data_IF_837120190986
#
_entry.id   IF_837120190986
#
_cell.length_a   1.000
_cell.length_b   1.000
_cell.length_c   1.000
_cell.angle_alpha   90.00
_cell.angle_beta   90.00
_cell.angle_gamma   90.00
#
_symmetry.space_group_name_H-M   'P 1'
#
loop_
_entity.id
_entity.type
_entity.pdbx_description
1 polymer ?
#
# COMPACT_ATOMS: atom_id res chain seq x y z
N UNK A 1 -47.54 22.41 -26.49
CA UNK A 1 -45.90 23.23 -26.31
C UNK A 1 -45.74 23.06 -25.05
N UNK A 2 -45.57 21.38 -25.32
CA UNK A 2 -45.05 20.87 -23.70
C UNK A 2 -43.65 19.19 -24.18
N UNK A 3 -43.53 19.36 -25.62
CA UNK A 3 -42.06 18.04 -25.69
C UNK A 3 -41.00 18.82 -25.68
N UNK A 4 -40.86 20.03 -25.19
CA UNK A 4 -39.80 20.80 -25.44
C UNK A 4 -38.76 20.22 -24.04
N UNK A 5 -39.35 20.38 -23.19
CA UNK A 5 -38.88 20.27 -21.89
C UNK A 5 -38.68 18.53 -21.35
N UNK A 6 -38.70 17.51 -21.91
CA UNK A 6 -38.03 16.24 -21.68
C UNK A 6 -37.27 16.44 -22.08
N UNK A 7 -36.59 16.83 -23.39
CA UNK A 7 -34.93 16.48 -23.91
C UNK A 7 -34.05 17.10 -23.47
N UNK A 8 -34.54 18.08 -22.68
CA UNK A 8 -33.65 18.87 -22.06
C UNK A 8 -33.09 17.94 -20.70
N UNK A 9 -34.29 17.27 -19.89
CA UNK A 9 -33.42 16.76 -19.05
C UNK A 9 -32.96 15.21 -19.21
N UNK A 10 -33.82 14.50 -20.09
CA UNK A 10 -32.75 13.43 -20.60
C UNK A 10 -31.13 13.91 -20.81
N UNK A 11 -30.78 14.95 -21.67
CA UNK A 11 -29.90 15.25 -22.23
C UNK A 11 -28.71 15.58 -21.03
N UNK A 12 -29.05 16.89 -19.92
CA UNK A 12 -28.38 16.68 -18.74
C UNK A 12 -28.39 15.47 -17.93
N UNK A 13 -28.99 14.04 -17.52
CA UNK A 13 -28.34 13.11 -16.98
C UNK A 13 -27.59 11.98 -17.85
N UNK A 14 -27.51 12.16 -19.39
CA UNK A 14 -26.75 11.68 -20.16
C UNK A 14 -24.77 12.52 -19.65
N UNK A 15 -25.27 13.74 -19.48
CA UNK A 15 -23.87 14.25 -19.29
C UNK A 15 -23.11 14.07 -17.92
N UNK A 16 -23.63 13.06 -16.87
CA UNK A 16 -22.83 13.30 -15.75
C UNK A 16 -22.86 11.79 -15.08
N UNK A 17 -22.49 10.65 -15.97
CA UNK A 17 -21.65 9.76 -16.17
C UNK A 17 -19.86 10.31 -16.03
N UNK A 18 -19.71 11.36 -15.05
CA UNK A 18 -18.37 11.58 -15.03
C UNK A 18 -18.06 10.64 -14.28
N UNK A 19 -17.65 9.29 -14.66
CA UNK A 19 -16.75 8.31 -13.15
C UNK A 19 -15.91 8.57 -13.53
N UNK A 20 -16.00 9.48 -12.28
CA UNK A 20 -14.78 9.59 -11.71
C UNK A 20 -13.68 8.68 -11.11
N UNK A 21 -12.14 8.38 -11.57
CA UNK A 21 -11.68 7.83 -11.03
C UNK A 21 -10.85 8.14 -9.57
N UNK A 22 -10.56 7.03 -9.14
CA UNK A 22 -10.31 7.04 -7.78
C UNK A 22 -9.31 7.76 -7.49
N UNK A 23 -9.86 8.40 -6.16
CA UNK A 23 -8.36 9.43 -5.50
C UNK A 23 -8.21 8.62 -4.33
N UNK A 24 -6.91 8.04 -3.68
CA UNK A 24 -6.06 7.53 -2.82
C UNK A 24 -6.10 8.29 -1.66
N UNK A 25 -6.31 7.75 -0.51
CA UNK A 25 -5.78 8.46 0.71
C UNK A 25 -4.27 8.49 1.14
N UNK A 26 -4.02 9.30 1.81
CA UNK A 26 -2.46 9.43 2.96
C UNK A 26 -2.24 7.63 3.31
N UNK A 27 -3.54 6.97 3.31
CA UNK A 27 -3.40 5.34 3.82
C UNK A 27 -2.36 4.19 3.13
N UNK A 28 -2.34 5.11 1.73
CA UNK A 28 -1.68 4.51 0.67
C UNK A 28 -0.44 5.21 0.32
N UNK A 29 0.07 6.57 0.91
CA UNK A 29 1.16 7.36 0.69
C UNK A 29 2.04 7.16 1.61
N UNK A 30 3.58 6.95 1.71
CA UNK A 30 4.68 6.80 2.73
C UNK A 30 5.29 8.24 2.18
N UNK A 31 5.43 9.53 3.30
CA UNK A 31 5.77 10.84 2.55
C UNK A 31 7.52 10.75 2.50
N UNK A 32 8.58 11.04 2.11
CA UNK A 32 9.76 11.15 1.84
C UNK A 32 9.87 12.78 2.32
N UNK A 33 10.41 12.87 3.65
CA UNK A 33 10.75 14.25 3.72
C UNK A 33 11.69 14.80 3.18
N UNK A 34 12.32 15.93 3.11
CA UNK A 34 13.03 17.14 1.72
C UNK A 34 14.50 16.65 2.43
N UNK A 35 14.67 15.78 3.03
CA UNK A 35 15.99 15.37 3.83
C UNK A 35 16.25 13.52 3.34
N UNK A 36 15.26 13.11 2.83
CA UNK A 36 14.62 12.02 2.75
C UNK A 36 14.80 10.71 3.47
N UNK A 37 14.17 11.12 4.37
CA UNK A 37 13.68 10.27 5.39
C UNK A 37 12.12 9.77 5.45
N UNK A 38 11.96 8.66 5.68
CA UNK A 38 10.64 7.85 5.28
C UNK A 38 10.17 8.34 6.89
N UNK A 39 8.81 8.72 6.95
CA UNK A 39 7.69 9.24 8.12
C UNK A 39 7.03 8.15 8.04
N UNK A 40 5.73 9.07 9.21
CA UNK A 40 4.82 8.00 9.53
C UNK A 40 5.35 6.61 10.50
N UNK A 41 6.41 6.28 10.70
CA UNK A 41 6.73 4.91 11.23
C UNK A 41 6.67 3.94 10.12
N UNK A 42 6.96 4.40 8.77
CA UNK A 42 6.94 3.03 7.39
C UNK A 42 8.14 3.09 7.13
N UNK A 43 8.48 1.84 6.34
CA UNK A 43 9.78 1.53 6.37
C UNK A 43 9.52 1.04 4.48
N UNK A 44 10.80 1.08 3.59
CA UNK A 44 11.14 1.08 2.45
C UNK A 44 10.64 -0.61 1.96
N UNK A 45 9.83 -1.48 3.19
CA UNK A 45 9.29 -2.68 2.58
C UNK A 45 8.03 -2.33 2.94
N UNK A 46 7.01 -1.77 3.26
CA UNK A 46 6.05 -0.85 2.88
C UNK A 46 6.06 -0.49 1.59
N UNK A 47 6.55 -0.34 0.42
CA UNK A 47 6.46 0.48 -1.07
C UNK A 47 6.16 -0.78 -1.69
N UNK A 48 5.36 -0.61 -2.04
CA UNK A 48 4.78 -1.45 -3.19
C UNK A 48 5.53 -1.56 -4.78
N UNK A 49 5.96 -2.69 -4.59
CA UNK A 49 5.91 -3.56 -6.11
C UNK A 49 5.50 -4.07 -6.86
N UNK A 50 5.15 -3.57 -7.93
CA UNK A 50 3.84 -4.68 -9.22
C UNK A 50 5.15 -5.15 -10.09
N UNK A 51 5.14 -6.49 -10.16
CA UNK A 51 6.02 -7.08 -11.18
C UNK A 51 5.30 -7.16 -12.84
N UNK A 52 6.20 -7.14 -13.21
CA UNK A 52 5.98 -6.97 -14.82
C UNK A 52 5.84 -8.53 -15.56
N UNK A 53 4.97 -8.98 -15.84
CA UNK A 53 4.30 -9.86 -16.66
C UNK A 53 5.93 -9.56 -18.48
N UNK A 54 6.28 -8.81 -18.60
CA UNK A 54 7.21 -8.59 -19.55
C UNK A 54 8.77 -8.81 -19.11
N UNK A 55 9.46 -9.45 -20.05
CA UNK A 55 10.45 -9.61 -19.95
C UNK A 55 11.69 -8.54 -20.33
N UNK A 56 12.41 -8.30 -18.80
CA UNK A 56 13.02 -6.78 -18.77
C UNK A 56 14.67 -6.95 -19.08
N UNK A 57 15.32 -6.30 -19.58
CA UNK A 57 16.92 -6.38 -19.05
C UNK A 57 17.19 -6.93 -17.80
N UNK A 58 16.96 -5.81 -16.86
CA UNK A 58 17.27 -5.96 -15.50
C UNK A 58 16.13 -6.08 -14.40
N UNK A 59 15.34 -7.22 -14.93
CA UNK A 59 14.13 -7.56 -13.87
C UNK A 59 14.42 -7.78 -12.28
N UNK A 60 15.31 -7.82 -11.75
CA UNK A 60 15.56 -7.33 -10.39
C UNK A 60 15.48 -5.80 -10.14
N UNK A 61 15.39 -5.23 -10.86
CA UNK A 61 15.19 -3.63 -10.43
C UNK A 61 13.96 -3.12 -9.96
N UNK A 62 14.00 -2.81 -8.35
CA UNK A 62 12.75 -2.43 -8.32
C UNK A 62 12.38 -1.04 -8.60
N UNK A 63 11.75 -0.99 -9.14
CA UNK A 63 11.01 0.51 -9.04
C UNK A 63 9.59 0.65 -8.48
N UNK A 64 9.56 2.24 -7.97
CA UNK A 64 8.62 2.44 -7.37
C UNK A 64 7.52 3.39 -7.60
N UNK A 65 5.93 3.20 -7.21
CA UNK A 65 5.46 4.50 -7.78
C UNK A 65 5.38 5.57 -6.93
N UNK A 66 6.33 6.99 -7.43
CA UNK A 66 6.16 8.25 -6.71
C UNK A 66 5.25 9.24 -7.51
N UNK A 67 4.90 10.39 -6.31
CA UNK A 67 4.26 11.56 -6.73
C UNK A 67 4.77 12.52 -6.31
N UNK A 68 4.99 13.83 -6.84
CA UNK A 68 5.44 14.72 -6.44
C UNK A 68 4.64 15.86 -6.98
N UNK A 69 4.40 16.93 -5.75
CA UNK A 69 3.73 18.14 -5.91
C UNK A 69 5.00 19.35 -5.65
N UNK A 70 4.59 20.19 -6.92
CA UNK A 70 5.69 21.05 -7.41
C UNK A 70 4.66 22.16 -7.22
N UNK A 71 4.59 23.51 -6.33
CA UNK A 71 4.08 24.55 -5.99
C UNK A 71 4.64 25.42 -7.04
N UNK A 72 4.78 26.14 -7.62
CA UNK A 72 5.19 27.24 -8.39
C UNK A 72 3.88 28.88 -8.81
N UNK A 73 4.48 29.98 -9.13
CA UNK A 73 3.91 30.74 -9.48
C UNK A 73 2.58 30.79 -10.55
N UNK A 74 2.83 29.57 -11.24
CA UNK A 74 1.24 29.25 -12.13
C UNK A 74 0.40 28.24 -11.27
N UNK A 75 0.64 27.67 -9.69
CA UNK A 75 -0.27 27.27 -9.06
C UNK A 75 0.69 25.80 -8.53
N UNK A 76 -0.50 24.98 -8.24
CA UNK A 76 -0.06 23.49 -8.17
C UNK A 76 0.33 22.54 -9.36
N UNK A 77 1.61 22.19 -9.67
CA UNK A 77 1.55 20.62 -10.67
C UNK A 77 1.88 19.44 -10.32
N UNK A 78 1.71 18.43 -10.11
CA UNK A 78 1.39 17.26 -9.66
C UNK A 78 2.05 15.88 -11.16
N UNK A 79 3.02 15.51 -10.27
CA UNK A 79 3.67 14.37 -11.18
C UNK A 79 3.87 13.57 -10.77
N UNK A 80 3.69 12.22 -11.40
CA UNK A 80 3.53 10.81 -11.09
C UNK A 80 5.69 10.57 -11.88
N UNK A 81 6.24 9.75 -11.27
CA UNK A 81 7.40 9.57 -11.79
C UNK A 81 7.73 8.06 -10.91
N UNK A 82 9.06 7.83 -11.33
CA UNK A 82 9.99 6.47 -10.97
C UNK A 82 10.81 7.21 -9.66
N UNK A 83 10.36 6.37 -8.54
CA UNK A 83 11.14 6.38 -7.21
C UNK A 83 12.29 4.51 -7.38
N UNK A 84 13.81 4.97 -6.69
CA UNK A 84 14.54 4.03 -6.80
C UNK A 84 15.17 4.22 -5.58
N UNK A 85 15.61 2.70 -5.16
CA UNK A 85 16.35 2.50 -3.48
C UNK A 85 17.78 2.94 -4.10
N UNK A 86 18.75 4.13 -3.53
CA UNK A 86 20.51 3.91 -3.88
C UNK A 86 20.98 3.50 -3.09
N UNK A 87 22.14 3.14 -2.81
CA UNK A 87 23.25 2.11 -2.40
C UNK A 87 23.51 2.63 -0.53
N UNK A 88 22.59 3.86 0.06
CA UNK A 88 22.18 4.08 1.49
C UNK A 88 21.05 3.68 1.83
N UNK A 89 20.16 3.05 1.23
CA UNK A 89 18.73 3.25 1.30
C UNK A 89 17.76 4.65 1.01
N UNK A 90 18.76 5.84 0.66
CA UNK A 90 18.05 6.68 0.07
C UNK A 90 16.89 6.10 -1.25
N UNK A 91 16.12 6.60 -0.88
CA UNK A 91 14.52 6.83 -1.84
C UNK A 91 15.18 8.04 -2.50
N UNK A 92 14.84 8.06 -3.75
CA UNK A 92 15.18 9.13 -5.22
C UNK A 92 14.33 9.21 -6.07
N UNK A 93 13.35 9.83 -6.26
CA UNK A 93 12.32 9.63 -7.49
C UNK A 93 12.92 10.69 -8.73
N UNK A 94 12.29 10.50 -9.84
CA UNK A 94 12.50 11.17 -11.48
C UNK A 94 11.36 11.33 -11.51
N UNK A 95 10.85 12.73 -12.08
CA UNK A 95 9.86 13.12 -12.44
C UNK A 95 10.11 14.37 -13.50
N UNK A 96 8.71 14.68 -14.09
CA UNK A 96 8.65 15.81 -14.89
C UNK A 96 8.03 16.61 -14.10
N UNK A 97 8.68 18.19 -14.60
CA UNK A 97 7.97 19.00 -13.82
C UNK A 97 6.72 19.69 -15.18
N UNK A 98 6.57 20.51 -14.66
CA UNK A 98 5.54 21.57 -15.68
C UNK A 98 6.17 22.29 -16.67
N UNK A 99 7.31 21.91 -17.05
CA UNK A 99 7.68 22.42 -18.10
C UNK A 99 8.11 21.44 -19.14
N UNK A 100 7.53 19.96 -18.66
CA UNK A 100 8.09 18.61 -19.18
C UNK A 100 9.35 18.30 -19.28
N UNK A 101 10.38 18.94 -18.32
CA UNK A 101 11.84 18.54 -17.92
C UNK A 101 11.97 18.24 -16.91
N UNK A 102 12.94 16.89 -16.93
CA UNK A 102 13.46 16.07 -15.75
C UNK A 102 14.07 16.54 -14.47
N UNK A 103 13.59 16.13 -13.23
CA UNK A 103 13.67 16.41 -12.03
C UNK A 103 14.29 14.95 -11.27
N UNK A 104 15.17 15.11 -10.10
CA UNK A 104 15.72 14.03 -9.94
C UNK A 104 15.72 15.03 -8.29
N UNK A 105 14.95 14.06 -7.57
CA UNK A 105 14.87 14.31 -5.98
C UNK A 105 15.34 13.60 -5.17
N UNK A 106 15.81 13.28 -3.61
CA UNK A 106 15.87 12.46 -3.31
C UNK A 106 15.10 12.93 -1.65
N UNK A 107 14.11 13.40 -1.63
CA UNK A 107 13.27 14.05 -0.82
C UNK A 107 12.14 15.60 -1.28
N UNK A 108 10.97 15.15 -0.20
CA UNK A 108 10.07 15.91 -0.90
C UNK A 108 9.13 15.54 -1.56
N UNK A 109 8.80 14.27 -1.62
CA UNK A 109 7.98 13.25 -2.22
C UNK A 109 7.17 11.85 -1.75
N UNK A 110 6.29 11.56 -2.25
CA UNK A 110 5.22 10.81 -1.36
C UNK A 110 5.71 9.47 -2.46
N UNK A 111 6.03 8.08 -2.03
CA UNK A 111 5.62 6.81 -2.61
C UNK A 111 4.69 5.81 -2.10
N UNK A 112 3.94 5.19 -3.51
CA UNK A 112 2.96 4.50 -3.41
C UNK A 112 3.59 2.88 -2.32
N UNK A 113 2.76 2.83 -1.33
CA UNK A 113 2.64 2.31 -0.10
C UNK A 113 1.73 1.28 0.32
N UNK A 114 1.54 -0.29 0.77
CA UNK A 114 0.16 -0.63 1.38
C UNK A 114 -0.31 0.50 2.39
N UNK A 115 -1.15 -0.27 2.59
CA UNK A 115 -2.30 0.20 3.41
C UNK A 115 -1.09 0.62 5.07
N UNK A 116 -1.64 1.78 5.53
CA UNK A 116 -1.13 1.79 6.82
C UNK A 116 -1.00 1.04 7.87
N UNK A 117 -2.42 0.43 8.00
CA UNK A 117 -3.20 0.20 9.16
C UNK A 117 -2.93 -1.61 9.16
N UNK A 118 -3.72 -1.75 7.77
CA UNK A 118 -4.06 -3.25 7.45
C UNK A 118 -2.62 -3.79 6.52
N UNK A 119 -2.04 -3.17 6.56
CA UNK A 119 -0.82 -3.73 5.29
C UNK A 119 -1.74 -3.95 3.78
N UNK A 120 -2.71 -4.15 3.32
CA UNK A 120 -3.59 -4.24 2.30
C UNK A 120 -2.75 -3.62 1.12
N UNK A 121 -2.86 -4.36 -0.01
CA UNK A 121 -2.10 -3.90 -1.75
C UNK A 121 -2.80 -3.79 -2.32
N UNK A 122 -4.35 -3.02 -2.57
CA UNK A 122 -5.24 -3.30 -4.06
C UNK A 122 -4.37 -2.97 -5.00
N UNK A 123 -3.60 -2.45 -5.56
CA UNK A 123 -3.03 -2.34 -6.23
C UNK A 123 -2.51 -3.34 -7.22
N UNK A 124 -2.67 -2.67 -8.77
CA UNK A 124 -2.09 -3.52 -9.82
C UNK A 124 -2.67 -2.50 -11.12
N UNK A 125 -1.29 -2.66 -11.68
CA UNK A 125 -1.11 -2.23 -12.94
C UNK A 125 -1.94 -3.34 -14.69
N UNK A 126 -2.54 -2.42 -15.04
CA UNK A 126 -3.70 -2.89 -16.42
C UNK A 126 -3.67 -2.70 -17.89
N UNK A 127 -3.26 -3.33 -18.88
CA UNK A 127 -2.92 -2.63 -19.90
C UNK A 127 -4.07 -1.37 -20.52
N UNK A 128 -3.37 -0.39 -20.94
CA UNK A 128 -4.57 0.78 -21.42
C UNK A 128 -5.92 0.93 -21.69
N UNK A 129 -6.00 -0.33 -22.91
CA UNK A 129 -6.97 -0.74 -23.36
C UNK A 129 -8.41 -1.71 -22.52
N UNK A 130 -7.84 -2.17 -20.91
CA UNK A 130 -8.58 -2.81 -20.14
C UNK A 130 -8.92 -2.07 -18.84
N UNK A 131 -8.54 -0.63 -18.98
CA UNK A 131 -8.50 -0.03 -17.70
C UNK A 131 -10.20 0.43 -17.28
N UNK A 132 -10.50 0.26 -16.56
CA UNK A 132 -11.75 0.33 -15.92
C UNK A 132 -11.55 2.08 -15.42
N UNK A 133 -11.89 2.74 -16.08
CA UNK A 133 -11.79 4.13 -15.68
C UNK A 133 -12.24 4.87 -14.13
N UNK A 134 -13.24 4.05 -13.21
CA UNK A 134 -13.42 4.41 -12.03
C UNK A 134 -12.45 3.64 -11.49
N UNK A 135 -11.77 2.86 -11.65
CA UNK A 135 -10.74 2.10 -10.81
C UNK A 135 -9.32 2.33 -10.76
N UNK A 136 -9.60 3.40 -11.82
CA UNK A 136 -7.91 4.09 -12.29
C UNK A 136 -7.49 5.24 -11.41
N UNK A 137 -6.40 4.85 -10.40
CA UNK A 137 -5.69 5.70 -9.29
C UNK A 137 -5.98 7.64 -9.77
N UNK A 138 -6.57 8.14 -9.49
CA UNK A 138 -5.87 9.90 -9.65
C UNK A 138 -5.89 10.86 -9.11
N UNK A 139 -4.86 11.46 -9.68
CA UNK A 139 -4.77 12.85 -8.81
C UNK A 139 -4.76 13.91 -9.70
N UNK A 140 -5.59 14.90 -9.60
CA UNK A 140 -6.34 15.74 -11.01
C UNK A 140 -6.29 15.64 -11.95
N UNK A 141 -7.10 14.31 -12.21
CA UNK A 141 -7.06 13.72 -14.09
C UNK A 141 -5.90 12.97 -14.28
N UNK A 142 -4.62 13.23 -13.65
CA UNK A 142 -3.76 12.36 -14.02
C UNK A 142 -3.75 11.14 -13.53
N UNK A 143 -3.01 10.22 -13.79
CA UNK A 143 -3.14 8.71 -13.51
C UNK A 143 -1.63 8.10 -13.70
N UNK A 144 -1.07 7.58 -13.09
CA UNK A 144 0.50 6.95 -12.58
C UNK A 144 0.28 6.06 -13.67
N UNK A 145 1.18 5.64 -14.59
CA UNK A 145 1.34 4.49 -15.70
C UNK A 145 2.68 4.26 -15.92
N UNK A 146 2.64 2.99 -15.81
CA UNK A 146 3.94 1.74 -16.17
C UNK A 146 4.01 1.59 -18.05
N UNK A 147 5.14 2.14 -18.40
CA UNK A 147 5.48 2.58 -19.44
C UNK A 147 6.93 1.45 -19.69
N UNK A 148 6.58 0.83 -20.88
CA UNK A 148 7.79 0.04 -20.98
C UNK A 148 8.28 0.19 -22.41
N UNK A 149 10.24 0.89 -22.26
CA UNK A 149 10.91 0.73 -23.44
C UNK A 149 10.92 -0.57 -24.31
N UNK A 150 10.78 -0.21 -25.42
CA UNK A 150 10.70 -1.62 -26.68
C UNK A 150 11.56 -1.70 -27.23
N UNK A 151 12.83 -0.70 -27.32
CA UNK A 151 14.30 -0.40 -27.43
C UNK A 151 15.21 -1.11 -26.27
N UNK A 152 14.60 -0.54 -25.10
CA UNK A 152 15.52 -1.03 -23.88
C UNK A 152 15.09 -1.79 -23.29
N UNK A 153 14.36 -2.74 -23.27
CA UNK A 153 13.25 -3.68 -22.46
C UNK A 153 13.15 -3.50 -21.07
N UNK A 154 12.99 -2.22 -20.74
CA UNK A 154 13.11 -1.56 -19.33
C UNK A 154 11.32 -1.02 -19.21
N UNK A 155 11.54 -0.56 -17.86
CA UNK A 155 10.06 -0.03 -17.32
C UNK A 155 10.41 0.79 -16.40
N UNK A 156 9.42 1.80 -16.57
CA UNK A 156 9.54 3.17 -15.36
C UNK A 156 7.97 3.98 -15.41
N UNK A 157 7.68 4.62 -14.50
CA UNK A 157 6.70 5.13 -14.15
C UNK A 157 6.54 6.37 -14.76
N UNK A 158 5.66 6.73 -15.44
CA UNK A 158 5.09 8.21 -15.69
C UNK A 158 3.90 8.45 -15.56
N UNK A 159 3.59 9.73 -16.28
CA UNK A 159 2.19 10.28 -15.81
C UNK A 159 1.38 10.45 -17.18
N UNK A 160 -0.30 9.36 -17.05
CA UNK A 160 -0.45 9.34 -17.94
C UNK A 160 -1.94 10.55 -17.68
N UNK A 161 -2.97 11.05 -18.65
CA UNK A 161 -3.79 11.67 -19.29
C UNK A 161 -4.96 10.69 -20.19
N UNK A 162 -5.51 10.09 -19.93
CA UNK A 162 -6.55 9.06 -20.04
C UNK A 162 -7.71 9.79 -20.97
N UNK A 163 -8.09 10.75 -21.14
CA UNK A 163 -8.96 12.10 -21.42
C UNK A 163 -8.41 11.83 -22.77
N UNK A 164 -7.29 12.84 -22.60
CA UNK A 164 -6.38 13.00 -24.11
C UNK A 164 -5.39 12.01 -24.33
N UNK A 165 -5.59 10.70 -24.39
CA UNK A 165 -4.63 9.55 -24.60
C UNK A 165 -3.43 10.00 -24.68
N UNK A 166 -2.24 10.74 -23.68
CA UNK A 166 -1.31 11.17 -23.93
C UNK A 166 -0.62 10.32 -22.53
N UNK A 167 0.82 10.08 -22.64
CA UNK A 167 1.60 9.68 -21.49
C UNK A 167 3.09 9.97 -21.23
N UNK A 168 3.17 10.34 -20.67
CA UNK A 168 4.45 10.92 -20.35
C UNK A 168 5.41 10.54 -19.33
N UNK A 169 7.12 9.87 -19.57
CA UNK A 169 7.91 9.54 -18.68
C UNK A 169 9.04 9.88 -19.30
N UNK A 170 9.88 9.05 -18.41
CA UNK A 170 11.47 9.56 -18.24
C UNK A 170 12.16 7.62 -18.17
N UNK A 171 12.70 7.26 -19.14
CA UNK A 171 13.73 6.58 -19.30
C UNK A 171 14.70 6.23 -18.55
N UNK A 172 15.74 5.67 -18.31
CA UNK A 172 16.77 5.47 -17.09
C UNK A 172 17.97 5.97 -17.53
N UNK A 173 18.41 6.23 -19.09
CA UNK A 173 18.99 6.71 -19.50
C UNK A 173 18.53 8.92 -19.53
N UNK A 174 17.57 9.21 -18.79
CA UNK A 174 17.31 10.15 -18.96
C UNK A 174 16.27 10.94 -20.11
N UNK A 175 16.63 10.09 -21.10
CA UNK A 175 15.37 10.31 -21.86
C UNK A 175 13.84 10.40 -21.88
N UNK A 176 13.21 11.83 -22.19
CA UNK A 176 11.95 11.95 -21.99
C UNK A 176 11.26 11.55 -22.78
N UNK A 177 9.83 10.29 -22.87
CA UNK A 177 9.11 9.93 -23.65
C UNK A 177 7.77 10.56 -23.92
N UNK A 178 7.27 10.81 -25.01
CA UNK A 178 5.66 10.90 -24.87
C UNK A 178 5.00 10.14 -26.10
N UNK A 179 3.99 9.94 -25.15
CA UNK A 179 2.82 8.62 -25.85
C UNK A 179 1.72 9.20 -26.21
N UNK A 180 1.92 9.58 -27.81
CA UNK A 180 0.21 9.93 -28.15
C UNK A 180 -0.15 8.87 -28.71
N UNK A 181 -1.72 8.46 -27.95
CA UNK A 181 -1.93 7.10 -28.87
C UNK A 181 -2.59 8.12 -30.78
N UNK A 182 -2.84 9.05 -30.74
CA UNK A 182 -2.73 9.80 -32.55
C UNK A 182 -2.09 9.43 -32.94
N UNK A 183 -0.61 9.51 -32.71
CA UNK A 183 0.92 9.69 -33.12
C UNK A 183 1.41 7.92 -33.54
N UNK A 184 1.17 7.04 -32.16
CA UNK A 184 2.14 6.19 -31.99
C UNK A 184 0.74 4.94 -30.90
N UNK A 185 -0.20 4.98 -32.00
CA UNK A 185 -1.11 3.96 -31.33
C UNK A 185 -0.65 2.09 -31.03
N UNK A 186 -0.02 1.94 -31.67
CA UNK A 186 0.67 0.59 -31.13
C UNK A 186 1.22 0.60 -29.66
N UNK A 187 2.07 1.92 -29.81
CA UNK A 187 2.98 1.83 -28.42
C UNK A 187 2.14 2.24 -27.51
N UNK A 188 1.10 3.03 -27.49
CA UNK A 188 0.34 3.11 -26.81
C UNK A 188 -0.45 1.92 -25.89
N UNK A 189 -0.96 1.12 -26.94
CA UNK A 189 -2.10 -0.10 -26.86
C UNK A 189 -1.32 -0.68 -25.63
N UNK A 190 0.15 -1.55 -26.26
CA UNK A 190 0.88 -2.82 -26.00
C UNK A 190 1.62 -1.91 -24.87
N UNK A 191 2.48 -1.29 -24.97
CA UNK A 191 3.36 -0.50 -23.77
C UNK A 191 3.09 0.87 -22.88
N UNK A 192 1.56 1.07 -22.60
CA UNK A 192 1.10 1.47 -21.62
C UNK A 192 0.37 0.39 -21.00
N UNK A 193 0.28 0.44 -19.00
CA UNK A 193 -0.35 0.28 -18.44
C UNK A 193 -0.78 1.06 -17.42
N UNK A 194 -1.79 1.09 -16.57
CA UNK A 194 -2.60 2.28 -15.94
C UNK A 194 -2.20 1.62 -14.61
N UNK A 195 -2.31 2.15 -13.24
CA UNK A 195 -2.34 1.86 -12.07
C UNK A 195 -3.99 2.01 -11.48
N UNK A 196 -4.62 1.07 -11.19
CA UNK A 196 -5.78 0.78 -10.65
C UNK A 196 -5.72 0.51 -9.03
N UNK A 197 -6.98 0.84 -9.11
CA UNK A 197 -7.19 0.14 -7.15
C UNK A 197 -8.19 -0.86 -7.43
N UNK A 198 -8.03 -2.46 -7.46
CA UNK A 198 -9.03 -3.11 -7.21
C UNK A 198 -9.92 -3.51 -6.57
N UNK A 199 -10.76 -3.64 -6.10
CA UNK A 199 -11.94 -3.69 -5.16
C UNK A 199 -11.84 -4.87 -4.37
N UNK A 200 -11.64 -5.49 -5.07
CA UNK A 200 -11.65 -7.54 -4.79
C UNK A 200 -10.37 -7.56 -4.10
N UNK A 201 -9.59 -7.07 -4.48
CA UNK A 201 -8.34 -7.04 -3.55
C UNK A 201 -8.48 -6.56 -2.39
N UNK A 202 -9.02 -5.52 -1.91
CA UNK A 202 -9.22 -5.12 -0.91
C UNK A 202 -10.02 -5.76 0.55
N UNK A 203 -10.96 -6.14 -0.62
CA UNK A 203 -12.09 -7.30 0.91
C UNK A 203 -11.24 -8.54 0.68
N UNK A 204 -10.61 -9.22 0.18
CA UNK A 204 -10.10 -10.99 0.54
C UNK A 204 -8.75 -10.44 1.48
N UNK A 205 -8.31 -9.43 1.59
CA UNK A 205 -6.68 -9.23 2.75
C UNK A 205 -7.97 -8.45 3.58
N UNK A 206 -8.96 -7.68 4.06
CA UNK A 206 -10.08 -6.95 5.02
C UNK A 206 -10.39 -8.78 5.68
N UNK A 207 -10.45 -9.79 4.73
CA UNK A 207 -11.42 -10.83 5.45
C UNK A 207 -10.03 -11.60 6.20
N UNK A 208 -9.28 -11.71 5.60
CA UNK A 208 -8.11 -12.55 5.82
C UNK A 208 -7.70 -11.90 7.35
N UNK A 209 -7.11 -10.38 7.16
CA UNK A 209 -6.81 -10.15 8.32
C UNK A 209 -7.62 -10.15 9.44
N UNK A 210 -9.48 -10.13 9.49
CA UNK A 210 -10.01 -10.45 10.51
C UNK A 210 -10.30 -11.66 11.14
N UNK A 211 -9.89 -12.54 10.71
CA UNK A 211 -9.22 -14.06 10.45
C UNK A 211 -8.16 -14.13 11.27
N UNK A 212 -7.13 -12.84 10.75
CA UNK A 212 -5.77 -13.42 11.50
C UNK A 212 -5.73 -12.74 13.23
N UNK A 213 -7.00 -12.01 13.19
CA UNK A 213 -7.18 -11.22 14.53
C UNK A 213 -7.39 -11.94 15.20
N UNK A 214 -8.90 -12.68 15.15
CA UNK A 214 -9.67 -13.72 15.74
C UNK A 214 -8.52 -14.35 16.34
N UNK A 215 -7.63 -15.70 15.62
CA UNK A 215 -7.01 -15.93 15.92
C UNK A 215 -6.03 -15.98 16.79
N UNK A 216 -5.67 -14.81 17.10
CA UNK A 216 -4.53 -14.32 17.96
C UNK A 216 -5.52 -13.89 19.30
N UNK A 217 -6.80 -13.12 19.10
CA UNK A 217 -7.42 -13.32 20.59
C UNK A 217 -7.59 -14.67 20.95
N UNK A 218 -8.13 -15.07 20.23
CA UNK A 218 -8.25 -16.81 20.78
C UNK A 218 -7.09 -17.42 21.31
N UNK A 219 -6.15 -17.15 20.37
CA UNK A 219 -4.33 -17.67 21.53
C UNK A 219 -4.25 -16.99 22.30
N UNK A 220 -4.54 -15.64 22.65
CA UNK A 220 -4.22 -15.35 23.55
C UNK A 220 -5.14 -15.42 24.92
N UNK A 221 -6.50 -15.76 24.31
CA UNK A 221 -7.62 -16.26 25.50
C UNK A 221 -7.23 -17.50 26.29
N UNK A 222 -6.77 -18.33 25.29
CA UNK A 222 -5.97 -19.82 25.68
C UNK A 222 -4.75 -19.53 26.76
N UNK A 223 -4.17 -18.84 25.86
CA UNK A 223 -2.79 -18.39 27.30
C UNK A 223 -3.21 -18.06 28.34
N UNK A 224 -4.53 -17.37 28.57
CA UNK A 224 -4.50 -16.87 29.96
C UNK A 224 -5.46 -17.61 31.00
N UNK A 225 -6.26 -18.47 30.04
CA UNK A 225 -6.85 -19.79 30.82
C UNK A 225 -5.78 -20.62 31.40
N UNK A 226 -4.74 -21.17 30.18
CA UNK A 226 -3.73 -21.77 31.02
C UNK A 226 -3.14 -21.45 32.02
N UNK A 227 -2.68 -19.79 32.05
CA UNK A 227 -1.95 -19.22 33.53
C UNK A 227 -2.72 -19.22 34.38
N UNK A 228 -4.01 -19.57 34.07
CA UNK A 228 -5.23 -19.42 35.24
C UNK A 228 -5.52 -20.83 35.89
N UNK A 229 -5.71 -21.72 35.28
CA UNK A 229 -5.23 -23.16 35.49
C UNK A 229 -4.16 -23.19 36.41
N UNK A 230 -2.90 -22.94 36.06
CA UNK A 230 -1.72 -23.46 36.52
C UNK A 230 -1.47 -22.40 37.59
N UNK A 231 -2.35 -21.26 37.86
CA UNK A 231 -2.32 -20.63 39.64
C UNK A 231 -3.63 -21.14 40.21
N UNK A 232 -4.62 -21.90 39.97
CA UNK A 232 -5.54 -22.45 40.66
C UNK A 232 -4.71 -23.98 41.40
N UNK A 233 -3.96 -24.72 40.30
CA UNK A 233 -3.17 -25.63 41.07
C UNK A 233 -2.10 -25.47 41.81
N UNK A 234 -1.24 -24.72 41.52
CA UNK A 234 -0.63 -24.19 42.45
C UNK A 234 -1.17 -23.62 43.61
N UNK A 235 -2.35 -23.36 43.94
CA UNK A 235 -2.74 -22.77 45.61
C UNK A 235 -3.67 -24.19 45.89
N UNK A 236 -4.40 -25.10 44.76
CA UNK A 236 -4.99 -26.43 45.67
C UNK A 236 -3.10 -27.16 46.30
N UNK A 237 -2.57 -27.20 45.36
CA UNK A 237 -1.07 -27.35 46.05
C UNK A 237 -0.24 -26.88 47.42
N UNK A 238 -0.41 -26.25 47.50
CA UNK A 238 0.11 -24.96 48.41
C UNK A 238 -0.98 -25.48 49.82
N UNK A 239 -2.43 -25.29 49.65
CA UNK A 239 -3.08 -25.69 50.81
C UNK A 239 -3.34 -26.86 51.14
N UNK A 240 -2.81 -28.05 50.05
CA UNK A 240 -2.70 -29.43 50.76
C UNK A 240 -1.03 -29.71 51.60
N UNK A 241 -0.44 -28.58 51.62
CA UNK A 241 0.99 -28.71 51.80
C UNK A 241 0.67 -28.15 53.33
N UNK A 242 -0.30 -26.71 53.45
CA UNK A 242 -0.56 -26.82 54.69
C UNK A 242 -1.54 -27.47 55.75
N UNK A 243 -2.54 -27.94 54.79
CA UNK A 243 -3.47 -29.02 55.57
C UNK A 243 -2.53 -29.98 56.01
N UNK A 244 -1.00 -30.90 55.22
CA UNK A 244 -0.57 -31.26 56.02
C UNK A 244 -0.05 -31.46 57.48
N UNK A 245 0.49 -30.14 56.87
CA UNK A 245 1.63 -29.28 58.33
C UNK A 245 0.93 -29.19 59.71
N UNK A 246 -0.74 -28.93 59.45
CA UNK A 246 -1.44 -28.80 60.55
C UNK A 246 -1.86 -30.23 61.30
N UNK A 247 -1.25 -31.32 60.74
CA UNK A 247 -1.27 -32.51 60.89
C UNK A 247 -0.55 -33.01 62.17
N UNK A 248 1.04 -32.09 62.02
CA UNK A 248 1.87 -32.74 62.81
C UNK A 248 2.69 -32.16 64.20
N UNK A 249 1.42 -31.38 63.89
CA UNK A 249 1.21 -31.01 66.31
C UNK A 249 0.58 -31.83 67.20
N UNK A 250 0.57 -33.31 67.09
CA UNK A 250 0.14 -33.74 67.86
C UNK A 250 0.94 -34.17 69.25
N UNK A 251 0.73 -33.08 70.17
CA UNK A 251 1.85 -33.56 71.72
C UNK A 251 2.29 -35.16 72.32
N UNK A 252 3.44 -35.69 71.48
CA UNK A 252 3.80 -36.77 72.17
C UNK A 252 4.69 -36.73 73.74
N UNK A 253 3.12 -37.39 74.48
CA UNK A 253 3.36 -37.17 75.62
C UNK A 253 4.47 -38.78 75.80
N UNK A 254 5.78 -38.50 76.30
CA UNK A 254 6.39 -39.42 76.88
C UNK A 254 6.27 -39.27 78.25
N UNK A 255 5.51 -41.18 78.31
CA UNK A 255 5.57 -41.56 79.55
C UNK A 255 6.63 -42.12 80.62
N UNK A 256 6.72 -41.65 81.13
CA UNK A 256 8.40 -41.92 82.13
C UNK A 256 7.83 -42.82 83.33
N UNK A 257 8.63 -44.20 82.80
CA UNK A 257 8.07 -45.39 84.00
C UNK A 257 9.02 -44.98 84.79
N UNK A 258 8.46 -45.10 86.06
CA UNK A 258 9.17 -45.41 87.07
C UNK A 258 9.82 -46.65 87.26
N UNK A 259 10.51 -47.03 88.01
CA UNK A 259 11.12 -48.89 88.60
C UNK A 259 11.15 -48.10 90.00
N UNK A 260 10.49 -49.14 90.83
CA UNK A 260 10.34 -49.81 92.17
C UNK A 260 10.57 -51.17 92.40
#
# INVERSE_FOLDING_TARGET
MISFKITVVFLSLLLRYYVDAVWIGEEYWTSIDKFGNILDGRTTDDFITIDSNKKLKNPGDRIYVAFWILKDSLGNHEAFGTARLYASNKVCGTFLNRQNTREEMCGGFRVLSRHKISGVNPFEFVPVTQVIRPYAVTYRRQQPARIYSYNKYENFIGTANLRNRIVWGIESDSTIIKVEEADTYNDYVQNIEILIKNPSLENVDAIMLEKLRKEREEAERLRRQMEEEERLKNQLEMDTEVHNLSNDDEPIFRHRKVFN
#
